data_IF_457191752055
#
_entry.id   IF_457191752055
#
_cell.length_a   1.000
_cell.length_b   1.000
_cell.length_c   1.000
_cell.angle_alpha   90.00
_cell.angle_beta   90.00
_cell.angle_gamma   90.00
#
_symmetry.space_group_name_H-M   'P 1'
#
loop_
_entity.id
_entity.type
_entity.pdbx_description
1 polymer ?
#
# COMPACT_ATOMS: atom_id res chain seq x y z
N UNK A 1 20.14 -11.09 12.49
CA UNK A 1 19.00 -11.65 12.47
C UNK A 1 17.93 -10.40 11.67
N UNK A 2 17.39 -10.68 10.38
CA UNK A 2 16.77 -9.73 9.07
C UNK A 2 15.89 -9.90 9.37
N UNK A 3 15.00 -9.35 10.19
CA UNK A 3 13.13 -9.05 10.00
C UNK A 3 13.03 -7.85 9.44
N UNK A 4 12.85 -8.17 8.25
CA UNK A 4 12.44 -7.26 7.68
C UNK A 4 10.71 -6.56 7.56
N UNK A 5 10.26 -5.64 7.93
CA UNK A 5 8.86 -5.17 8.34
C UNK A 5 7.94 -5.90 8.29
N UNK A 6 7.72 -6.27 6.30
CA UNK A 6 7.17 -7.14 5.51
C UNK A 6 6.78 -8.49 6.06
N UNK A 7 7.51 -9.17 6.97
CA UNK A 7 8.01 -10.35 7.50
C UNK A 7 6.58 -11.00 8.33
N UNK A 8 5.32 -10.32 8.51
CA UNK A 8 4.38 -11.03 9.34
C UNK A 8 3.18 -11.41 8.84
N UNK A 9 3.33 -11.01 7.02
CA UNK A 9 2.00 -11.87 6.58
C UNK A 9 1.91 -13.00 6.20
N UNK A 10 3.20 -13.87 6.80
CA UNK A 10 3.09 -15.50 5.87
C UNK A 10 3.08 -16.39 6.47
N UNK A 11 2.89 -16.73 7.62
CA UNK A 11 2.84 -17.69 8.58
C UNK A 11 1.79 -18.60 9.24
N UNK A 12 0.76 -18.24 8.12
CA UNK A 12 -0.85 -18.68 8.41
C UNK A 12 -1.07 -19.41 7.40
N UNK A 13 -0.10 -19.69 6.61
CA UNK A 13 -0.94 -20.58 4.87
C UNK A 13 -0.09 -21.96 4.87
N UNK A 14 0.38 -22.53 5.60
CA UNK A 14 1.13 -24.11 6.01
C UNK A 14 0.19 -25.21 6.56
N UNK A 15 -0.96 -25.39 6.26
CA UNK A 15 -0.98 -26.70 6.52
C UNK A 15 -2.61 -27.18 5.43
N UNK A 16 -2.34 -27.87 4.33
CA UNK A 16 -3.34 -28.77 3.64
C UNK A 16 -2.77 -29.21 2.41
N UNK A 17 -2.17 -30.02 2.21
CA UNK A 17 -1.09 -31.20 1.61
C UNK A 17 -2.36 -31.85 1.41
N UNK A 18 -2.44 -32.84 0.12
CA UNK A 18 -3.28 -33.51 -0.67
C UNK A 18 -3.69 -33.55 -1.74
N UNK A 19 -3.22 -34.77 -2.40
CA UNK A 19 -3.70 -35.51 -3.70
C UNK A 19 -3.48 -34.67 -5.18
N UNK A 20 -2.61 -35.60 -5.81
CA UNK A 20 -2.37 -35.40 -6.92
C UNK A 20 -3.54 -36.68 -7.90
N UNK A 21 -4.41 -36.47 -8.90
CA UNK A 21 -4.72 -37.19 -9.39
C UNK A 21 -5.00 -36.72 -11.15
N UNK A 22 -4.91 -37.85 -11.49
CA UNK A 22 -4.50 -38.02 -12.92
C UNK A 22 -4.99 -37.22 -14.12
N UNK A 23 -4.60 -36.91 -15.39
CA UNK A 23 -5.21 -36.19 -16.55
C UNK A 23 -6.40 -37.02 -16.54
N UNK A 24 -7.61 -36.17 -17.01
CA UNK A 24 -8.88 -36.30 -17.48
C UNK A 24 -8.52 -34.89 -18.34
N UNK A 25 -8.94 -35.36 -19.90
CA UNK A 25 -9.17 -34.27 -20.84
C UNK A 25 -10.10 -33.47 -20.85
N UNK A 26 -10.87 -32.31 -19.94
CA UNK A 26 -11.32 -32.11 -19.21
C UNK A 26 -12.44 -31.40 -20.66
N UNK A 27 -13.75 -31.57 -20.89
CA UNK A 27 -14.84 -30.62 -21.39
C UNK A 27 -15.19 -29.72 -21.66
N UNK A 28 -15.19 -28.77 -23.10
CA UNK A 28 -15.00 -27.45 -23.06
C UNK A 28 -15.59 -26.76 -21.58
N UNK A 29 -15.35 -26.38 -21.14
CA UNK A 29 -16.00 -25.37 -19.77
C UNK A 29 -17.01 -24.31 -20.09
N UNK A 30 -18.18 -24.78 -19.84
CA UNK A 30 -19.27 -23.73 -19.95
C UNK A 30 -18.82 -22.47 -19.52
N UNK A 31 -19.19 -21.69 -20.29
CA UNK A 31 -18.57 -19.92 -19.53
C UNK A 31 -19.59 -20.13 -18.41
N UNK A 32 -18.73 -19.95 -17.06
CA UNK A 32 -19.04 -19.16 -16.06
C UNK A 32 -19.31 -18.01 -15.92
N UNK A 33 -20.82 -17.36 -15.56
CA UNK A 33 -21.24 -16.01 -15.22
C UNK A 33 -20.05 -15.50 -14.21
N UNK A 34 -20.00 -14.19 -14.80
CA UNK A 34 -18.80 -13.34 -14.28
C UNK A 34 -19.65 -11.97 -13.50
N UNK A 35 -19.43 -11.81 -12.27
CA UNK A 35 -19.61 -10.80 -11.78
C UNK A 35 -18.30 -9.61 -11.52
N UNK A 36 -18.79 -8.30 -11.98
CA UNK A 36 -18.31 -7.03 -12.00
C UNK A 36 -18.70 -6.33 -10.97
N UNK A 37 -18.13 -6.20 -9.91
CA UNK A 37 -18.40 -4.95 -9.03
C UNK A 37 -18.40 -3.06 -9.47
N UNK A 38 -19.20 -2.31 -9.95
CA UNK A 38 -18.97 -1.08 -10.29
C UNK A 38 -19.69 -0.25 -9.30
N UNK A 39 -18.39 0.79 -8.90
CA UNK A 39 -18.89 1.39 -7.65
C UNK A 39 -19.37 2.92 -8.60
N UNK A 40 -20.39 3.53 -8.63
CA UNK A 40 -21.08 5.14 -9.61
C UNK A 40 -20.90 6.14 -8.77
N UNK A 41 -20.43 7.06 -9.01
CA UNK A 41 -20.74 8.44 -7.88
C UNK A 41 -20.69 9.67 -9.01
N UNK A 42 -21.34 10.31 -8.05
CA UNK A 42 -21.79 11.80 -8.99
C UNK A 42 -21.91 12.70 -7.53
N UNK A 43 -21.56 14.14 -7.46
CA UNK A 43 -21.62 15.50 -7.06
C UNK A 43 -20.98 14.80 -5.39
N UNK A 44 -20.16 13.96 -4.99
CA UNK A 44 -19.70 13.25 -4.04
C UNK A 44 -20.90 12.13 -3.32
N UNK A 45 -21.71 11.56 -4.21
CA UNK A 45 -22.82 10.99 -3.24
C UNK A 45 -22.77 9.55 -3.97
N UNK A 46 -23.01 8.33 -3.80
CA UNK A 46 -23.03 7.31 -4.60
C UNK A 46 -24.48 7.49 -5.67
N UNK A 47 -24.77 6.94 -6.79
CA UNK A 47 -25.84 7.19 -7.31
C UNK A 47 -26.25 5.94 -7.33
N UNK A 48 -27.59 5.73 -6.93
CA UNK A 48 -28.77 4.51 -7.06
C UNK A 48 -29.75 4.06 -7.55
N UNK A 49 -29.96 5.04 -8.58
CA UNK A 49 -31.21 4.98 -9.67
C UNK A 49 -31.06 4.58 -11.09
N UNK A 50 -29.42 3.88 -11.19
CA UNK A 50 -29.58 3.33 -12.65
C UNK A 50 -29.73 1.98 -12.46
N UNK A 51 -30.01 1.97 -13.94
CA UNK A 51 -31.16 0.80 -14.32
C UNK A 51 -29.56 -0.32 -15.25
N UNK A 52 -30.16 -1.43 -15.88
CA UNK A 52 -28.65 -2.27 -16.90
C UNK A 52 -28.68 -1.69 -17.87
N UNK A 53 -29.72 -0.71 -18.15
CA UNK A 53 -29.63 -0.23 -19.51
C UNK A 53 -28.81 0.92 -19.83
N UNK A 54 -28.23 1.83 -18.00
CA UNK A 54 -27.29 2.79 -18.32
C UNK A 54 -25.59 1.88 -18.77
N UNK A 55 -25.83 1.11 -18.79
CA UNK A 55 -23.88 0.53 -18.61
C UNK A 55 -23.83 -0.17 -19.90
N UNK A 56 -22.90 0.14 -20.50
CA UNK A 56 -22.13 -0.50 -21.59
C UNK A 56 -20.94 -1.48 -21.18
N UNK A 57 -20.81 -2.58 -20.77
CA UNK A 57 -19.27 -3.31 -20.77
C UNK A 57 -18.74 -4.68 -22.05
N UNK A 58 -17.70 -3.70 -22.17
CA UNK A 58 -16.62 -4.37 -22.64
C UNK A 58 -15.62 -5.25 -22.59
N UNK A 59 -14.96 -6.48 -23.46
CA UNK A 59 -14.16 -7.24 -22.88
C UNK A 59 -13.13 -7.21 -23.77
N UNK A 60 -12.15 -7.31 -23.78
CA UNK A 60 -10.53 -6.97 -24.67
C UNK A 60 -11.00 -5.78 -25.43
N UNK A 61 -12.32 -4.82 -25.57
CA UNK A 61 -12.48 -4.00 -26.57
C UNK A 61 -13.79 -4.63 -27.22
N UNK A 62 -14.30 -5.51 -26.81
CA UNK A 62 -15.60 -6.14 -27.75
C UNK A 62 -16.84 -6.23 -26.71
N UNK A 63 -17.97 -5.68 -27.18
CA UNK A 63 -18.91 -5.45 -26.28
C UNK A 63 -19.82 -6.48 -25.84
N UNK A 64 -20.05 -6.89 -24.36
CA UNK A 64 -20.54 -7.92 -24.11
C UNK A 64 -21.81 -7.42 -23.20
N UNK A 65 -23.05 -8.22 -23.69
CA UNK A 65 -24.46 -8.07 -23.14
C UNK A 65 -24.34 -8.19 -21.69
N UNK A 66 -24.95 -7.60 -21.05
CA UNK A 66 -25.20 -7.84 -19.49
C UNK A 66 -26.25 -8.44 -18.90
N UNK A 67 -26.77 -9.48 -18.39
CA UNK A 67 -27.33 -10.09 -18.16
C UNK A 67 -28.20 -9.65 -16.97
N UNK A 68 -27.70 -9.17 -15.96
CA UNK A 68 -28.15 -9.12 -14.71
C UNK A 68 -27.57 -7.79 -13.66
N UNK A 69 -28.07 -6.50 -13.04
CA UNK A 69 -28.02 -5.81 -12.04
C UNK A 69 -28.74 -6.14 -11.00
N UNK A 70 -27.61 -6.67 -9.75
CA UNK A 70 -27.95 -6.39 -8.58
C UNK A 70 -27.04 -4.83 -7.88
N UNK A 71 -28.25 -4.24 -7.31
CA UNK A 71 -28.17 -3.08 -6.39
C UNK A 71 -27.68 -3.03 -4.48
N UNK A 72 -26.71 -3.17 -4.29
CA UNK A 72 -26.60 -3.26 -2.99
C UNK A 72 -25.88 -2.01 -2.16
N UNK A 73 -27.11 -1.71 -1.45
CA UNK A 73 -26.69 -0.99 -0.25
C UNK A 73 -26.61 -0.70 0.97
N UNK A 74 -25.47 -0.53 1.60
CA UNK A 74 -24.78 -1.16 2.71
C UNK A 74 -24.72 -2.27 3.06
N UNK A 75 -24.14 -3.23 2.24
CA UNK A 75 -23.92 -4.41 2.00
C UNK A 75 -25.31 -5.31 1.93
N UNK A 76 -26.33 -4.94 1.78
CA UNK A 76 -27.69 -5.33 1.30
C UNK A 76 -28.28 -5.01 0.08
N UNK A 77 -28.82 -6.36 -0.15
CA UNK A 77 -29.86 -6.33 -1.47
C UNK A 77 -30.81 -5.18 -1.63
N UNK A 78 -30.61 -4.41 -2.42
CA UNK A 78 -31.86 -3.48 -2.80
C UNK A 78 -32.76 -3.59 -3.68
N UNK A 79 -31.91 -3.82 -4.98
CA UNK A 79 -32.62 -3.62 -6.10
C UNK A 79 -32.13 -4.74 -7.21
N UNK A 80 -32.73 -5.70 -7.81
CA UNK A 80 -32.61 -6.35 -9.15
C UNK A 80 -32.80 -6.39 -10.43
N UNK A 81 -32.50 -6.43 -11.29
CA UNK A 81 -32.89 -6.16 -12.68
C UNK A 81 -32.21 -7.43 -13.43
N UNK A 82 -33.01 -8.29 -14.49
CA UNK A 82 -32.63 -9.01 -15.07
C UNK A 82 -32.77 -10.57 -14.63
N UNK A 83 -31.68 -11.52 -15.22
CA UNK A 83 -32.02 -12.77 -15.03
C UNK A 83 -32.29 -13.03 -13.77
N UNK A 84 -33.11 -14.02 -13.14
CA UNK A 84 -33.20 -14.74 -11.29
C UNK A 84 -32.10 -15.01 -11.26
N UNK A 85 -30.99 -14.90 -10.81
CA UNK A 85 -29.78 -15.73 -9.92
C UNK A 85 -30.10 -15.14 -8.74
N UNK A 86 -30.28 -15.90 -7.80
CA UNK A 86 -30.10 -15.92 -6.05
C UNK A 86 -29.24 -15.85 -5.85
N UNK A 87 -29.05 -14.26 -5.57
CA UNK A 87 -27.34 -13.92 -5.19
C UNK A 87 -28.23 -13.44 -3.52
N UNK A 88 -27.21 -13.82 -2.75
CA UNK A 88 -26.98 -13.89 -0.87
C UNK A 88 -26.16 -12.60 -1.27
N UNK A 89 -26.19 -11.65 0.10
CA UNK A 89 -25.33 -10.75 0.03
C UNK A 89 -23.99 -11.54 0.64
N UNK A 90 -23.14 -11.38 -0.29
CA UNK A 90 -21.25 -12.15 -0.16
C UNK A 90 -20.96 -11.52 1.46
N UNK A 91 -20.20 -13.00 1.56
CA UNK A 91 -19.41 -12.85 3.19
C UNK A 91 -18.32 -12.00 2.95
N UNK A 92 -17.58 -10.82 4.04
CA UNK A 92 -17.03 -9.98 3.24
C UNK A 92 -16.00 -10.18 4.42
N UNK A 93 -14.96 -10.04 3.51
CA UNK A 93 -13.03 -9.83 4.49
C UNK A 93 -12.60 -8.98 4.24
N UNK A 94 -12.73 -8.03 5.49
CA UNK A 94 -11.93 -6.60 5.33
C UNK A 94 -10.13 -7.27 5.77
N UNK A 95 -8.97 -7.05 5.29
CA UNK A 95 -7.25 -6.75 5.40
C UNK A 95 -6.93 -5.16 5.43
N UNK A 96 -6.96 -4.82 6.80
CA UNK A 96 -6.40 -3.74 6.75
C UNK A 96 -4.37 -3.77 7.61
N UNK A 97 -3.88 -3.33 6.51
CA UNK A 97 -2.61 -3.32 6.31
C UNK A 97 -1.91 -2.03 6.83
N UNK A 98 -1.14 -1.25 8.26
CA UNK A 98 -0.60 0.13 8.31
C UNK A 98 0.99 0.12 8.24
N UNK A 99 1.17 0.55 7.71
CA UNK A 99 2.92 0.76 7.10
C UNK A 99 3.30 1.93 8.09
N UNK A 100 3.00 2.05 9.29
CA UNK A 100 2.89 3.51 10.11
C UNK A 100 4.50 3.59 10.35
N UNK A 101 5.27 4.72 10.56
CA UNK A 101 6.03 5.06 11.34
C UNK A 101 6.46 5.91 12.63
N UNK A 102 5.12 6.77 12.72
CA UNK A 102 4.76 6.88 14.32
C UNK A 102 2.84 7.00 14.13
N UNK A 103 2.94 7.10 15.34
CA UNK A 103 1.32 7.26 15.95
C UNK A 103 0.83 8.18 15.34
N UNK A 104 -0.26 8.50 14.21
CA UNK A 104 -1.04 9.80 14.17
C UNK A 104 -2.17 9.61 15.16
N UNK A 105 -3.18 10.46 15.98
CA UNK A 105 -4.14 10.80 17.07
C UNK A 105 -5.16 10.52 16.13
N UNK A 106 -5.36 10.88 14.53
CA UNK A 106 -6.67 10.48 13.91
C UNK A 106 -6.78 9.59 13.61
N UNK A 107 -6.19 8.51 13.72
CA UNK A 107 -6.32 7.22 13.51
C UNK A 107 -7.54 6.65 14.37
N UNK A 108 -7.20 6.86 15.43
CA UNK A 108 -8.61 6.36 16.65
C UNK A 108 -9.72 6.68 16.11
N UNK A 109 -9.91 7.91 15.54
CA UNK A 109 -11.27 8.28 14.69
C UNK A 109 -11.97 7.29 13.38
N UNK A 110 -10.28 7.01 12.51
CA UNK A 110 -11.02 6.21 11.73
C UNK A 110 -11.16 4.74 12.16
N UNK A 111 -10.29 4.03 13.78
CA UNK A 111 -10.91 2.77 13.75
C UNK A 111 -12.04 2.60 14.80
N UNK A 112 -12.82 3.77 15.34
CA UNK A 112 -14.04 3.86 15.75
C UNK A 112 -15.00 3.63 14.21
N UNK A 113 -14.49 4.63 13.38
CA UNK A 113 -15.40 4.67 12.37
C UNK A 113 -15.44 3.33 11.61
N UNK A 114 -14.87 2.68 11.68
CA UNK A 114 -14.66 1.13 11.26
C UNK A 114 -15.46 0.06 12.03
N UNK A 115 -15.35 -0.03 13.81
CA UNK A 115 -16.32 -0.60 13.82
C UNK A 115 -17.76 0.05 14.38
N UNK A 116 -17.71 1.24 15.03
CA UNK A 116 -19.27 1.44 14.97
C UNK A 116 -20.08 1.64 13.29
N UNK A 117 -19.44 1.80 12.05
CA UNK A 117 -20.06 1.72 10.98
C UNK A 117 -20.09 0.52 9.64
N UNK A 118 -19.07 0.29 9.41
CA UNK A 118 -18.02 -0.29 8.56
C UNK A 118 -18.66 -1.75 9.06
N UNK A 119 -18.18 -2.60 10.08
CA UNK A 119 -17.43 -4.01 10.63
C UNK A 119 -19.86 -4.50 10.85
N UNK A 120 -19.70 -5.50 10.58
CA UNK A 120 -21.11 -6.25 10.93
C UNK A 120 -20.48 -7.66 11.71
N UNK A 121 -20.98 -7.76 12.39
CA UNK A 121 -21.94 -9.75 12.61
C UNK A 121 -21.44 -10.42 11.24
N UNK A 122 -20.60 -11.29 11.58
CA UNK A 122 -20.12 -12.00 10.36
C UNK A 122 -19.45 -11.60 9.82
N UNK A 123 -18.33 -10.80 9.44
CA UNK A 123 -17.41 -10.16 8.82
C UNK A 123 -16.02 -10.52 9.28
N UNK A 124 -14.96 -11.10 8.69
CA UNK A 124 -13.65 -11.53 9.13
C UNK A 124 -12.80 -10.33 8.54
N UNK A 125 -11.85 -10.02 9.56
CA UNK A 125 -10.77 -8.81 9.62
C UNK A 125 -9.65 -9.68 9.91
N UNK A 126 -8.61 -9.20 9.38
CA UNK A 126 -7.27 -9.44 9.53
C UNK A 126 -6.46 -8.17 9.63
N UNK A 127 -6.16 -7.61 10.71
CA UNK A 127 -5.22 -6.45 11.06
C UNK A 127 -3.46 -6.72 11.01
N UNK A 128 -3.16 -5.79 9.80
CA UNK A 128 -1.35 -6.15 9.65
C UNK A 128 -0.96 -5.32 10.19
N UNK A 129 -0.13 -5.37 11.45
CA UNK A 129 0.44 -4.11 11.92
C UNK A 129 1.75 -4.17 11.54
N UNK A 130 3.07 -3.13 11.92
CA UNK A 130 3.92 -3.51 11.81
C UNK A 130 4.94 -4.26 12.40
N UNK A 131 4.10 -4.34 13.41
CA UNK A 131 5.25 -5.64 14.46
C UNK A 131 4.22 -7.00 13.92
N UNK A 132 2.94 -6.98 13.97
CA UNK A 132 2.27 -8.69 13.92
C UNK A 132 0.95 -8.49 13.15
N UNK A 133 0.56 -9.90 12.50
CA UNK A 133 -0.87 -9.88 12.11
C UNK A 133 -1.87 -10.34 13.36
N UNK A 134 -2.84 -9.97 13.24
CA UNK A 134 -4.45 -10.23 14.14
C UNK A 134 -5.76 -10.33 13.33
N UNK A 135 -5.99 -11.30 13.99
CA UNK A 135 -7.73 -11.92 13.27
C UNK A 135 -8.33 -11.98 13.78
N UNK A 136 -9.26 -11.50 14.14
CA UNK A 136 -10.51 -10.86 14.54
C UNK A 136 -11.20 -12.07 14.28
N UNK A 137 -11.98 -13.05 15.36
CA UNK A 137 -12.73 -13.66 15.44
C UNK A 137 -13.97 -13.47 15.06
N UNK A 138 -15.05 -14.12 13.90
CA UNK A 138 -16.35 -13.86 13.45
C UNK A 138 -17.49 -13.18 14.30
N UNK A 139 -17.20 -14.03 15.71
CA UNK A 139 -18.29 -14.10 16.64
C UNK A 139 -17.87 -12.90 17.60
N UNK A 140 -16.51 -12.22 17.26
CA UNK A 140 -16.11 -10.95 17.97
C UNK A 140 -17.17 -9.81 18.44
N UNK A 141 -17.26 -9.15 17.34
CA UNK A 141 -18.58 -7.97 17.14
C UNK A 141 -19.86 -8.67 17.99
N UNK A 142 -20.31 -10.29 17.86
CA UNK A 142 -21.48 -10.00 18.81
C UNK A 142 -20.92 -10.52 20.28
N UNK A 143 -19.99 -10.83 20.68
CA UNK A 143 -19.71 -11.03 21.90
C UNK A 143 -19.42 -9.55 22.98
N UNK A 144 -18.47 -8.53 22.15
CA UNK A 144 -18.61 -7.35 22.76
C UNK A 144 -18.83 -6.12 21.56
N UNK A 145 -18.75 -5.41 22.63
CA UNK A 145 -19.19 -3.89 22.19
C UNK A 145 -18.19 -3.40 20.92
N UNK A 146 -18.76 -2.83 19.75
CA UNK A 146 -18.11 -2.54 19.25
C UNK A 146 -16.85 -1.20 19.24
N UNK A 147 -17.23 -0.24 20.38
CA UNK A 147 -16.74 0.80 21.51
C UNK A 147 -15.54 -0.09 21.95
N UNK A 148 -15.71 -1.27 22.51
CA UNK A 148 -14.63 -2.03 23.60
C UNK A 148 -13.31 -2.52 22.70
N UNK A 149 -13.91 -3.02 21.40
CA UNK A 149 -13.18 -3.46 19.82
C UNK A 149 -12.26 -2.35 19.76
N UNK A 150 -13.10 -1.25 19.43
CA UNK A 150 -12.43 -0.55 18.78
C UNK A 150 -11.46 0.59 19.79
N UNK A 151 -11.52 0.29 20.69
CA UNK A 151 -10.51 0.58 21.82
C UNK A 151 -9.23 -0.20 21.80
N UNK A 152 -9.74 -1.44 21.87
CA UNK A 152 -8.76 -2.44 22.33
C UNK A 152 -7.64 -2.83 21.15
N UNK A 153 -8.40 -2.28 19.84
CA UNK A 153 -7.54 -2.08 18.31
C UNK A 153 -6.47 -0.93 18.45
N UNK A 154 -7.39 0.59 18.75
CA UNK A 154 -6.50 1.64 19.12
C UNK A 154 -5.19 1.25 19.78
N UNK A 155 -5.53 1.00 21.26
CA UNK A 155 -4.47 0.30 21.90
C UNK A 155 -3.12 -0.61 21.42
N UNK A 156 -3.57 -1.37 20.97
CA UNK A 156 -3.09 -2.58 19.94
C UNK A 156 -2.03 -2.20 18.90
N UNK A 157 -2.36 -0.80 18.23
CA UNK A 157 -2.06 -0.48 17.14
C UNK A 157 -1.17 0.48 17.05
N UNK A 158 -1.57 1.70 18.51
CA UNK A 158 -0.35 2.31 19.08
C UNK A 158 0.74 1.84 19.19
N UNK A 159 0.77 0.63 20.17
CA UNK A 159 1.25 -0.44 21.07
C UNK A 159 2.69 -0.76 19.75
N UNK A 160 1.82 -1.58 18.54
CA UNK A 160 2.43 -1.75 17.55
C UNK A 160 3.40 -0.93 16.71
N UNK A 161 3.06 -0.01 16.71
CA UNK A 161 3.35 1.19 15.75
C UNK A 161 4.60 1.30 16.44
N UNK A 162 4.65 1.51 17.39
CA UNK A 162 5.63 2.19 18.42
C UNK A 162 7.17 1.00 18.38
N UNK A 163 6.64 -0.42 18.21
CA UNK A 163 7.26 -1.08 18.38
C UNK A 163 8.10 -1.54 16.91
N UNK A 164 7.06 -1.82 16.08
CA UNK A 164 7.27 -2.58 14.60
C UNK A 164 8.37 -0.85 13.99
N UNK A 165 8.16 0.16 14.38
CA UNK A 165 9.10 1.17 13.42
C UNK A 165 10.56 1.09 14.15
N UNK A 166 10.52 1.00 15.42
CA UNK A 166 11.73 1.16 15.95
C UNK A 166 12.90 1.28 15.15
N UNK A 167 13.38 0.46 14.38
CA UNK A 167 14.28 0.02 13.43
C UNK A 167 14.75 1.41 12.94
N UNK A 168 13.15 1.87 11.84
CA UNK A 168 13.33 2.94 10.99
C UNK A 168 13.80 4.22 11.48
N UNK A 169 13.36 4.54 12.94
CA UNK A 169 13.78 5.52 13.98
C UNK A 169 15.08 5.59 14.52
N UNK A 170 15.61 4.66 14.62
CA UNK A 170 16.80 4.52 14.83
C UNK A 170 17.94 5.00 13.69
N UNK A 171 17.57 4.36 12.82
CA UNK A 171 18.37 4.65 11.49
C UNK A 171 18.10 6.24 11.09
N UNK A 172 16.70 6.95 11.06
CA UNK A 172 16.38 8.30 10.71
C UNK A 172 17.53 8.87 12.05
N UNK A 173 17.38 8.81 13.04
CA UNK A 173 18.36 9.25 14.30
C UNK A 173 19.55 9.44 13.89
N UNK A 174 20.27 7.91 13.66
CA UNK A 174 21.35 7.71 13.22
C UNK A 174 22.13 8.77 11.73
N UNK A 175 21.17 8.51 11.04
CA UNK A 175 21.74 8.94 9.77
C UNK A 175 21.44 11.06 10.09
N UNK A 176 20.49 11.52 10.86
CA UNK A 176 20.65 12.68 10.93
C UNK A 176 21.58 13.01 12.22
N UNK A 177 22.47 12.29 12.87
CA UNK A 177 23.45 12.57 13.85
C UNK A 177 24.71 12.63 12.65
N UNK A 178 24.87 11.75 11.59
CA UNK A 178 26.18 11.55 11.01
C UNK A 178 25.90 12.96 9.80
N UNK A 179 24.50 13.26 9.28
CA UNK A 179 24.65 14.19 8.77
C UNK A 179 25.23 15.71 9.21
N UNK A 180 24.52 15.94 10.71
CA UNK A 180 25.13 16.86 11.07
C UNK A 180 27.01 16.98 11.56
N UNK A 181 27.22 15.89 11.94
CA UNK A 181 28.85 15.54 11.62
C UNK A 181 29.23 15.88 10.72
N UNK A 182 28.70 15.25 9.16
CA UNK A 182 30.19 15.41 7.97
C UNK A 182 29.63 16.24 7.52
N UNK A 183 28.43 17.58 8.10
CA UNK A 183 27.91 18.78 7.09
C UNK A 183 29.03 19.98 8.30
N UNK A 184 29.15 19.34 9.60
CA UNK A 184 30.00 20.43 10.46
C UNK A 184 31.66 20.18 9.78
N UNK A 185 31.93 19.01 9.66
CA UNK A 185 33.38 18.76 9.15
C UNK A 185 33.22 20.21 8.08
N UNK A 186 32.16 19.84 6.95
CA UNK A 186 32.51 21.13 5.69
C UNK A 186 32.08 22.79 6.34
N UNK A 187 31.87 22.72 7.12
CA UNK A 187 31.88 24.10 8.35
C UNK A 187 33.11 24.66 8.78
N UNK A 188 33.99 23.73 9.22
CA UNK A 188 35.07 23.92 9.88
C UNK A 188 35.99 24.20 9.21
N UNK A 189 36.21 23.32 8.12
CA UNK A 189 37.01 23.20 7.05
C UNK A 189 37.20 24.81 6.54
N UNK A 190 35.91 25.50 6.32
CA UNK A 190 36.05 26.97 5.57
C UNK A 190 36.38 27.65 6.38
N UNK A 191 36.29 27.66 8.15
CA UNK A 191 37.05 28.42 8.62
C UNK A 191 38.51 28.71 9.08
N UNK A 192 39.09 27.40 8.48
CA UNK A 192 40.55 27.21 8.67
C UNK A 192 41.52 27.97 7.77
N UNK A 193 40.70 29.28 7.02
CA UNK A 193 41.73 29.51 6.17
C UNK A 193 42.91 30.57 7.12
N UNK A 194 42.69 30.80 8.37
CA UNK A 194 43.44 32.26 8.85
C UNK A 194 44.24 31.34 10.32
N UNK A 195 44.14 30.23 9.93
CA UNK A 195 45.24 29.11 11.36
C UNK A 195 46.26 27.89 10.26
N UNK A 196 47.82 28.76 10.59
CA UNK A 196 48.91 27.77 10.73
C UNK A 196 48.43 26.18 11.69
N UNK A 197 47.89 25.42 10.48
CA UNK A 197 47.41 23.89 10.66
C UNK A 197 48.85 23.22 10.89
N UNK A 198 49.86 22.56 11.40
CA UNK A 198 50.53 21.21 11.60
C UNK A 198 49.81 20.06 10.36
N UNK A 199 50.29 19.75 9.29
CA UNK A 199 50.31 18.77 8.32
C UNK A 199 50.05 17.69 9.25
N UNK A 200 50.25 16.94 10.13
CA UNK A 200 49.38 15.84 11.14
C UNK A 200 48.10 15.63 11.51
N UNK A 201 47.37 16.97 11.66
CA UNK A 201 45.83 17.20 12.07
C UNK A 201 44.93 16.55 10.55
N UNK A 202 45.44 17.03 9.75
CA UNK A 202 44.69 16.95 8.17
C UNK A 202 44.69 15.70 7.90
N UNK A 203 45.47 14.51 8.37
CA UNK A 203 45.26 13.26 8.08
C UNK A 203 44.41 12.45 8.94
N UNK A 204 44.62 12.88 10.22
CA UNK A 204 43.34 12.46 11.33
C UNK A 204 42.08 12.96 11.29
N UNK A 205 41.59 14.26 10.62
CA UNK A 205 40.36 14.52 10.13
C UNK A 205 40.01 14.12 8.90
N UNK A 206 40.48 13.36 8.16
CA UNK A 206 40.16 12.57 6.67
C UNK A 206 40.02 11.23 7.40
N UNK A 207 40.79 10.90 7.99
CA UNK A 207 39.98 9.43 8.36
C UNK A 207 38.83 9.40 9.46
N UNK A 208 38.88 10.72 10.06
CA UNK A 208 37.54 10.49 10.79
C UNK A 208 36.05 10.74 9.54
N UNK A 209 36.39 11.56 8.77
CA UNK A 209 35.40 11.70 7.60
C UNK A 209 34.95 10.39 6.84
N UNK A 210 35.93 9.92 6.73
CA UNK A 210 36.26 8.59 5.77
C UNK A 210 35.22 7.20 6.45
N UNK A 211 35.12 7.40 7.86
CA UNK A 211 34.67 6.38 9.00
C UNK A 211 33.14 6.69 8.80
N UNK A 212 32.79 8.20 8.98
CA UNK A 212 31.33 8.84 8.96
C UNK A 212 30.29 8.50 8.00
N UNK A 213 31.41 9.11 6.70
CA UNK A 213 30.63 8.24 5.36
C UNK A 213 30.33 7.17 5.28
N UNK A 214 31.00 6.10 5.67
CA UNK A 214 30.80 4.82 5.40
C UNK A 214 29.69 4.25 6.21
N UNK A 215 29.51 5.12 7.62
CA UNK A 215 28.81 4.37 8.69
C UNK A 215 27.54 5.37 8.39
N UNK A 216 27.10 6.29 7.57
CA UNK A 216 26.00 7.15 6.69
C UNK A 216 25.42 6.03 5.32
N UNK A 217 26.60 5.63 4.75
CA UNK A 217 26.32 4.55 3.28
C UNK A 217 25.50 3.82 3.95
N UNK A 218 26.19 3.20 4.65
CA UNK A 218 25.57 2.18 5.26
C UNK A 218 24.21 1.70 6.38
N UNK A 219 23.77 2.76 7.11
CA UNK A 219 22.64 3.31 7.76
C UNK A 219 21.26 3.06 6.69
N UNK A 220 21.83 3.96 5.01
CA UNK A 220 21.24 4.39 4.31
C UNK A 220 20.71 3.28 3.56
N UNK A 221 21.44 2.63 3.36
CA UNK A 221 21.33 1.03 2.38
C UNK A 221 20.29 0.41 3.52
N UNK A 222 20.52 -0.01 4.91
CA UNK A 222 19.59 -0.25 5.83
C UNK A 222 18.30 -0.22 5.89
N UNK A 223 18.33 1.15 5.88
CA UNK A 223 16.71 1.68 5.51
C UNK A 223 16.07 1.91 3.86
N UNK A 224 16.65 1.48 3.17
CA UNK A 224 16.38 1.43 2.18
C UNK A 224 16.11 -0.08 1.96
N UNK A 225 16.56 -1.25 2.96
CA UNK A 225 16.35 -2.77 2.66
C UNK A 225 14.75 -2.94 3.41
N UNK A 226 14.84 -1.98 4.68
CA UNK A 226 13.30 -2.28 5.13
C UNK A 226 12.45 -1.59 4.18
N UNK A 227 12.67 -1.06 3.37
CA UNK A 227 11.32 -0.22 2.76
C UNK A 227 10.76 -0.64 1.31
N UNK A 228 11.71 -1.00 0.71
CA UNK A 228 11.50 -2.26 -0.42
C UNK A 228 10.15 -3.18 -0.33
N UNK A 229 9.05 -2.90 -1.06
CA UNK A 229 8.09 -3.67 -1.57
C UNK A 229 8.32 -5.01 -1.84
N UNK A 230 7.81 -5.80 -1.19
CA UNK A 230 8.31 -7.46 -1.44
C UNK A 230 7.03 -8.08 -2.47
N UNK A 231 7.59 -7.43 -3.64
CA UNK A 231 6.49 -8.43 -5.07
C UNK A 231 6.02 -9.61 -4.75
N UNK A 232 6.67 -10.45 -4.24
CA UNK A 232 6.55 -12.05 -4.24
C UNK A 232 5.57 -12.15 -2.80
N UNK A 233 5.82 -11.80 -2.14
CA UNK A 233 4.95 -11.43 -1.25
C UNK A 233 3.63 -11.09 -1.42
N UNK A 234 3.44 -9.55 -1.75
CA UNK A 234 2.01 -9.52 -2.39
C UNK A 234 1.04 -10.33 -3.27
N UNK A 235 1.70 -11.26 -4.29
CA UNK A 235 1.49 -12.13 -5.03
C UNK A 235 0.99 -13.18 -4.24
N UNK A 236 1.85 -13.57 -3.65
CA UNK A 236 1.37 -14.36 -2.58
C UNK A 236 0.33 -14.59 -1.76
N UNK A 237 -0.18 -13.10 -1.31
CA UNK A 237 -0.66 -12.89 -0.34
C UNK A 237 -2.21 -12.60 -1.16
N UNK A 238 -2.53 -11.84 -2.88
CA UNK A 238 -3.51 -12.13 -3.54
C UNK A 238 -3.75 -13.91 -4.05
N UNK A 239 -2.48 -14.77 -3.95
CA UNK A 239 -2.90 -15.72 -4.43
C UNK A 239 -3.85 -16.47 -2.73
N UNK A 240 -3.35 -16.43 -1.60
CA UNK A 240 -4.27 -16.68 -0.60
C UNK A 240 -5.41 -16.29 -0.90
N UNK A 241 -5.95 -15.35 -0.80
CA UNK A 241 -7.13 -14.95 -0.80
C UNK A 241 -7.96 -14.71 -2.11
N UNK A 242 -7.43 -15.76 -3.07
CA UNK A 242 -8.05 -15.69 -4.08
C UNK A 242 -9.19 -16.71 -3.68
N UNK A 243 -9.07 -17.99 -3.31
CA UNK A 243 -9.70 -18.54 -2.77
C UNK A 243 -11.26 -18.64 -1.87
N UNK A 244 -10.95 -17.40 -1.10
CA UNK A 244 -12.06 -17.14 -0.46
C UNK A 244 -13.11 -16.32 -1.16
N UNK A 245 -14.18 -16.90 -0.29
CA UNK A 245 -15.39 -16.60 -1.36
C UNK A 245 -15.89 -14.88 -0.98
N UNK A 246 -16.61 -14.33 -1.52
CA UNK A 246 -17.47 -12.85 -1.24
C UNK A 246 -16.22 -11.95 -1.65
N UNK A 247 -16.52 -10.91 -0.64
CA UNK A 247 -16.05 -9.67 -1.03
C UNK A 247 -14.99 -9.26 0.01
N UNK A 248 -13.69 -9.10 -1.07
CA UNK A 248 -12.13 -8.82 -0.17
C UNK A 248 -11.97 -7.45 -0.29
N UNK A 249 -11.84 -6.80 0.48
CA UNK A 249 -11.44 -5.37 0.68
C UNK A 249 -9.89 -5.48 1.91
N UNK A 250 -9.35 -5.02 0.97
CA UNK A 250 -7.45 -4.92 1.38
C UNK A 250 -7.72 -3.06 1.44
N UNK A 251 -7.21 -2.70 2.63
CA UNK A 251 -7.01 -0.91 3.15
C UNK A 251 -5.64 -1.02 3.77
N UNK A 252 -4.85 -0.47 2.22
CA UNK A 252 -3.56 0.03 2.82
C UNK A 252 -3.25 1.63 3.50
N UNK A 253 -3.30 1.41 5.04
CA UNK A 253 -2.52 2.69 5.85
C UNK A 253 -0.71 3.43 5.38
N UNK A 254 -0.41 3.42 4.42
CA UNK A 254 0.79 4.14 4.24
C UNK A 254 1.23 5.76 4.80
N UNK A 255 1.84 5.55 5.88
CA UNK A 255 2.52 7.23 6.23
C UNK A 255 3.82 7.20 5.32
N UNK A 256 3.55 8.83 5.32
CA UNK A 256 5.01 9.63 4.24
C UNK A 256 6.19 9.44 5.63
N UNK A 257 7.02 9.23 4.56
CA UNK A 257 8.20 8.85 4.71
C UNK A 257 9.83 9.98 4.72
N UNK A 258 10.05 10.15 5.39
CA UNK A 258 11.33 11.01 5.38
C UNK A 258 13.12 10.42 5.53
N UNK A 259 13.77 10.96 5.14
CA UNK A 259 15.06 10.18 5.07
C UNK A 259 15.75 11.97 5.43
N UNK A 260 17.09 11.56 6.37
CA UNK A 260 17.83 12.76 6.58
C UNK A 260 18.92 12.60 5.52
N UNK A 261 19.15 13.22 4.74
CA UNK A 261 20.24 13.27 3.25
C UNK A 261 21.30 15.13 4.07
N UNK A 262 22.52 14.78 4.05
CA UNK A 262 23.52 15.17 3.98
C UNK A 262 22.96 16.71 3.18
N UNK A 263 23.26 18.03 3.70
CA UNK A 263 22.48 19.41 3.24
C UNK A 263 23.53 19.28 1.61
N UNK A 264 23.14 19.46 0.34
CA UNK A 264 23.60 20.07 -0.82
C UNK A 264 25.00 20.58 -0.90
N UNK A 265 24.74 21.92 -0.59
CA UNK A 265 26.23 22.93 -0.25
C UNK A 265 26.75 22.28 0.72
N UNK A 266 26.62 21.89 1.88
CA UNK A 266 27.96 20.99 2.47
C UNK A 266 28.36 20.12 2.08
N UNK A 267 27.68 18.95 0.88
CA UNK A 267 28.22 17.94 -0.09
C UNK A 267 29.39 18.41 -1.11
N UNK A 268 28.62 19.89 -1.87
CA UNK A 268 29.46 20.58 -2.78
C UNK A 268 31.38 21.28 -2.13
N UNK A 269 30.57 21.56 -0.71
CA UNK A 269 31.91 21.88 -0.14
C UNK A 269 32.71 21.02 0.04
N UNK A 270 32.73 19.84 0.31
CA UNK A 270 33.20 18.54 0.99
C UNK A 270 34.05 18.44 -0.29
N UNK A 271 33.79 18.00 -1.31
CA UNK A 271 33.79 17.41 -2.65
C UNK A 271 34.67 18.64 -3.54
N UNK A 272 34.97 19.90 -2.90
CA UNK A 272 35.61 21.12 -3.40
C UNK A 272 36.93 20.77 -2.57
N UNK A 273 36.97 20.64 -1.47
CA UNK A 273 37.75 20.64 -0.16
C UNK A 273 38.46 19.23 0.04
N UNK A 274 38.22 18.18 -0.72
CA UNK A 274 39.25 16.52 -0.74
C UNK A 274 38.95 16.43 -2.22
N UNK A 275 39.04 17.32 -2.93
CA UNK A 275 39.53 17.33 -4.44
C UNK A 275 40.62 16.48 -4.96
N UNK A 276 41.58 16.68 -4.28
CA UNK A 276 42.87 16.13 -3.92
C UNK A 276 42.91 14.71 -3.08
N UNK A 277 41.90 14.10 -2.46
CA UNK A 277 41.83 12.75 -2.42
C UNK A 277 41.14 12.50 -2.88
N UNK A 278 41.62 11.16 -3.52
CA UNK A 278 40.61 10.20 -4.66
C UNK A 278 39.70 9.21 -3.88
N UNK A 279 39.98 9.19 -2.62
CA UNK A 279 39.07 8.31 -1.97
C UNK A 279 37.90 8.38 -1.38
N UNK A 280 37.83 9.88 -0.53
CA UNK A 280 37.14 10.91 -0.01
C UNK A 280 36.15 11.12 -0.94
N UNK A 281 36.56 11.88 -2.32
CA UNK A 281 36.14 12.41 -3.44
C UNK A 281 35.13 11.27 -3.48
N UNK A 282 35.48 9.57 -3.82
CA UNK A 282 34.65 8.54 -4.63
C UNK A 282 33.46 8.24 -3.37
N UNK A 283 33.97 8.14 -2.04
CA UNK A 283 33.18 7.95 -1.28
C UNK A 283 32.29 9.01 -1.19
N UNK A 284 31.86 10.22 -1.52
CA UNK A 284 31.43 11.42 -1.66
C UNK A 284 30.07 11.14 -2.80
N UNK A 285 30.74 10.88 -4.00
CA UNK A 285 30.57 10.69 -5.28
C UNK A 285 29.15 9.69 -5.41
N UNK A 286 29.78 8.02 -4.49
CA UNK A 286 28.95 7.28 -4.69
C UNK A 286 27.71 7.79 -3.76
N UNK A 287 27.76 8.18 -2.41
CA UNK A 287 26.58 8.83 -1.54
C UNK A 287 25.55 9.79 -2.53
N UNK A 288 26.16 10.20 -3.25
CA UNK A 288 25.39 11.58 -3.99
C UNK A 288 24.45 10.57 -5.55
N UNK A 289 24.84 9.26 -5.65
CA UNK A 289 24.61 8.41 -6.62
C UNK A 289 23.48 7.46 -6.01
N UNK A 290 23.30 7.50 -4.57
CA UNK A 290 22.45 6.78 -3.72
C UNK A 290 21.52 7.79 -3.18
N UNK A 291 21.80 9.08 -3.33
CA UNK A 291 20.44 10.27 -2.71
C UNK A 291 19.76 10.26 -4.34
N UNK A 292 20.13 9.76 -5.54
CA UNK A 292 19.74 9.88 -6.80
C UNK A 292 18.80 8.95 -7.22
N UNK A 293 19.20 7.31 -6.07
CA UNK A 293 18.34 6.44 -6.88
C UNK A 293 16.89 5.96 -5.80
N UNK A 294 16.23 5.95 -7.20
CA UNK A 294 14.56 5.63 -6.85
C UNK A 294 14.20 4.00 -6.70
N UNK A 295 13.35 3.83 -5.53
CA UNK A 295 13.03 2.38 -5.34
C UNK A 295 11.97 2.04 -5.93
N UNK A 296 11.65 2.22 -7.36
CA UNK A 296 9.86 1.73 -7.83
C UNK A 296 9.91 0.13 -7.90
N UNK A 297 8.94 -0.04 -7.62
CA UNK A 297 8.23 -1.55 -7.39
C UNK A 297 7.25 -1.80 -8.72
N UNK A 298 7.59 -2.88 -9.68
CA UNK A 298 6.56 -3.07 -10.88
C UNK A 298 5.02 -3.49 -10.14
N UNK A 299 4.25 -2.82 -10.36
CA UNK A 299 3.20 -2.66 -9.90
C UNK A 299 2.24 -3.58 -10.88
N UNK A 300 3.02 -4.23 -11.82
CA UNK A 300 2.04 -4.85 -13.31
C UNK A 300 1.72 -6.00 -12.93
N UNK A 301 2.41 -6.74 -12.28
CA UNK A 301 1.91 -8.37 -12.22
C UNK A 301 1.05 -8.07 -10.75
N UNK A 302 1.39 -7.82 -9.66
CA UNK A 302 0.53 -7.60 -8.30
C UNK A 302 -0.74 -7.17 -8.58
N UNK A 303 -0.73 -5.73 -9.40
CA UNK A 303 -2.35 -5.26 -9.50
C UNK A 303 -2.89 -6.38 -10.33
N UNK A 304 -2.53 -7.09 -11.31
CA UNK A 304 -3.43 -8.05 -12.00
C UNK A 304 -3.30 -8.91 -10.97
N UNK A 305 -3.04 -9.46 -10.11
CA UNK A 305 -2.93 -10.28 -9.25
C UNK A 305 -4.04 -9.97 -8.34
N UNK A 306 -4.10 -9.13 -7.97
CA UNK A 306 -5.34 -8.63 -7.18
C UNK A 306 -6.82 -7.97 -7.49
N UNK A 307 -6.70 -8.02 -8.71
CA UNK A 307 -8.17 -7.84 -9.38
C UNK A 307 -8.65 -9.59 -9.66
N UNK A 308 -7.43 -10.11 -10.26
CA UNK A 308 -7.72 -11.82 -10.56
C UNK A 308 -8.35 -12.42 -9.12
N UNK A 309 -7.68 -12.08 -8.30
CA UNK A 309 -8.13 -12.32 -6.78
C UNK A 309 -9.63 -11.94 -6.13
N UNK A 310 -10.14 -10.64 -7.08
CA UNK A 310 -11.23 -10.39 -6.38
C UNK A 310 -10.83 -9.52 -5.39
N UNK A 311 -10.29 -8.35 -4.67
CA UNK A 311 -9.36 -7.34 -4.58
C UNK A 311 -9.94 -6.25 -4.46
N UNK A 312 -10.52 -4.94 -3.26
CA UNK A 312 -11.10 -4.03 -3.62
C UNK A 312 -9.91 -3.57 -2.71
N UNK A 313 -8.58 -2.38 -3.33
CA UNK A 313 -7.62 -2.19 -2.87
C UNK A 313 -7.63 -0.79 -2.60
N UNK A 314 -7.93 -0.55 -1.81
CA UNK A 314 -7.90 0.91 -0.93
C UNK A 314 -6.31 1.57 -0.52
N UNK A 315 -5.88 2.64 -0.83
CA UNK A 315 -5.03 2.74 -0.85
C UNK A 315 -5.00 4.10 0.26
N UNK A 316 -4.58 4.90 1.13
CA UNK A 316 -4.65 5.75 2.25
C UNK A 316 -3.13 6.50 2.85
N UNK A 317 -2.73 7.45 1.73
CA UNK A 317 -1.23 7.70 1.78
C UNK A 317 -1.73 8.60 3.34
N UNK A 318 -0.88 8.60 4.27
CA UNK A 318 -1.43 9.41 5.65
C UNK A 318 0.17 10.44 5.56
N UNK A 319 -0.67 11.76 5.36
CA UNK A 319 0.69 13.28 5.12
C UNK A 319 0.75 13.39 6.56
N UNK A 320 2.23 13.36 6.35
CA UNK A 320 3.39 13.84 7.80
C UNK A 320 4.67 14.68 7.51
N UNK A 321 4.22 16.07 8.34
CA UNK A 321 5.05 16.92 8.37
C UNK A 321 6.74 16.06 8.22
N UNK A 322 7.76 17.02 7.53
CA UNK A 322 9.25 16.64 7.81
C UNK A 322 9.37 17.42 9.22
N UNK A 323 10.41 16.46 9.60
CA UNK A 323 10.87 17.39 11.37
C UNK A 323 12.68 18.14 10.50
N UNK A 324 12.32 19.65 10.77
CA UNK A 324 13.54 19.79 10.51
C UNK A 324 14.81 19.73 11.50
N UNK A 325 16.01 19.00 10.73
CA UNK A 325 16.91 18.73 11.32
C UNK A 325 18.28 19.46 11.03
N UNK A 326 18.62 20.11 11.73
CA UNK A 326 20.03 21.02 11.65
C UNK A 326 21.22 20.22 11.05
N UNK A 327 21.89 21.05 9.81
CA UNK A 327 22.80 20.00 8.94
C UNK A 327 22.26 19.10 7.98
N UNK A 328 21.08 19.07 8.03
CA UNK A 328 20.72 17.52 7.02
C UNK A 328 19.58 17.96 6.25
N UNK A 329 19.09 17.82 4.79
CA UNK A 329 17.96 18.46 4.36
C UNK A 329 17.25 16.71 4.64
N UNK A 330 15.50 16.68 4.81
CA UNK A 330 14.72 15.96 4.84
C UNK A 330 14.31 15.61 3.56
N UNK A 331 14.52 14.61 3.21
CA UNK A 331 14.18 13.87 1.40
C UNK A 331 12.95 13.14 1.75
N UNK A 332 11.74 13.25 1.22
CA UNK A 332 10.41 12.73 1.13
C UNK A 332 11.50 11.09 0.00
N UNK A 333 10.87 9.89 0.72
CA UNK A 333 11.41 9.11 0.24
C UNK A 333 9.81 7.81 -0.49
N UNK A 334 8.76 8.49 0.18
CA UNK A 334 7.61 7.62 -0.13
C UNK A 334 6.94 8.10 -1.37
N UNK A 335 7.29 8.70 -2.16
CA UNK A 335 6.97 9.43 -3.70
C UNK A 335 7.33 8.01 -4.55
N UNK A 336 8.25 7.26 -4.29
CA UNK A 336 9.43 6.14 -5.19
C UNK A 336 8.16 5.14 -5.29
N UNK A 337 7.34 4.66 -3.86
CA UNK A 337 6.23 3.69 -4.07
C UNK A 337 4.83 3.98 -4.34
N UNK A 338 4.51 5.40 -3.89
CA UNK A 338 3.19 5.62 -4.35
C UNK A 338 2.46 5.79 -5.56
N UNK A 339 3.44 6.00 -6.69
CA UNK A 339 2.15 5.80 -7.94
C UNK A 339 2.19 4.20 -8.48
N UNK A 340 2.94 3.04 -7.71
CA UNK A 340 2.19 1.62 -7.93
C UNK A 340 1.68 1.51 -7.08
N UNK A 341 1.34 2.23 -5.96
CA UNK A 341 -0.02 1.72 -4.94
C UNK A 341 -1.06 2.46 -5.09
N UNK A 342 -0.92 3.21 -6.24
CA UNK A 342 -2.05 4.84 -7.03
C UNK A 342 -2.54 3.24 -8.34
N UNK A 343 -1.77 3.30 -9.01
CA UNK A 343 -2.07 2.44 -10.13
C UNK A 343 -2.77 1.27 -9.50
N UNK A 344 -2.30 0.18 -8.24
CA UNK A 344 -2.84 -0.68 -7.82
C UNK A 344 -4.19 -0.85 -7.11
N UNK A 345 -5.01 0.78 -6.39
CA UNK A 345 -6.29 0.76 -6.01
C UNK A 345 -7.21 1.02 -7.66
N UNK A 346 -6.56 1.78 -8.26
CA UNK A 346 -7.08 1.93 -9.83
C UNK A 346 -8.00 0.87 -10.55
N UNK A 347 -7.45 -0.16 -10.20
CA UNK A 347 -6.89 -1.62 -11.25
C UNK A 347 -7.40 -2.20 -10.78
N UNK A 348 -8.09 -2.55 -9.31
CA UNK A 348 -8.89 -3.11 -8.60
C UNK A 348 -9.85 -2.35 -8.50
N UNK A 349 -10.21 -1.34 -8.55
CA UNK A 349 -11.74 -0.88 -8.43
C UNK A 349 -12.10 0.20 -6.80
N UNK A 350 -10.85 0.25 -6.28
CA UNK A 350 -10.54 0.59 -5.10
C UNK A 350 -9.78 2.53 -5.48
N UNK A 351 -9.92 2.72 -4.35
CA UNK A 351 -9.44 4.03 -3.81
C UNK A 351 -8.66 4.55 -3.69
N UNK A 352 -7.41 5.70 -3.99
CA UNK A 352 -6.60 6.22 -3.33
C UNK A 352 -6.55 7.64 -2.88
N UNK A 353 -5.89 8.14 -1.77
CA UNK A 353 -6.15 9.53 -0.72
C UNK A 353 -5.42 9.51 -0.45
N UNK A 354 -4.64 11.30 -0.60
CA UNK A 354 -3.45 11.31 0.49
C UNK A 354 -4.24 12.61 1.20
N UNK A 355 -4.07 12.42 2.63
CA UNK A 355 -4.86 12.64 3.87
C UNK A 355 -4.41 12.91 5.14
N UNK A 356 -4.34 13.81 5.97
CA UNK A 356 -4.39 14.23 7.21
C UNK A 356 -5.44 13.79 7.74
N UNK A 357 -6.65 13.55 6.93
CA UNK A 357 -7.71 13.05 7.76
C UNK A 357 -8.12 11.60 7.51
N UNK A 358 -7.49 10.64 8.00
CA UNK A 358 -7.47 9.05 7.78
C UNK A 358 -8.91 8.45 7.95
N UNK A 359 -9.82 8.98 9.07
CA UNK A 359 -11.28 8.70 9.20
C UNK A 359 -11.51 9.16 7.82
N UNK A 360 -11.78 10.39 7.03
CA UNK A 360 -12.57 11.04 5.92
C UNK A 360 -12.11 9.78 4.82
N UNK A 361 -10.37 9.45 4.27
CA UNK A 361 -10.35 8.49 3.65
C UNK A 361 -11.09 6.88 3.53
N UNK A 362 -10.87 7.07 4.64
CA UNK A 362 -11.39 5.58 5.32
C UNK A 362 -12.86 5.54 5.48
N UNK A 363 -13.71 6.67 4.89
CA UNK A 363 -15.29 6.86 4.99
C UNK A 363 -15.42 6.22 3.70
N UNK A 364 -14.66 7.30 2.49
CA UNK A 364 -14.44 7.20 1.23
C UNK A 364 -14.22 5.86 0.65
N UNK A 365 -13.52 4.93 1.01
CA UNK A 365 -12.82 3.49 0.93
C UNK A 365 -14.39 2.84 1.24
N UNK A 366 -14.27 2.80 2.35
CA UNK A 366 -15.62 2.10 2.95
C UNK A 366 -17.36 2.41 2.21
N UNK A 367 -18.17 3.11 1.59
CA UNK A 367 -18.56 3.24 1.18
C UNK A 367 -18.72 3.13 -0.45
N UNK A 368 -17.09 2.67 -1.26
CA UNK A 368 -16.62 2.16 -2.56
C UNK A 368 -17.62 0.31 -2.22
N UNK A 369 -17.22 0.12 -0.99
CA UNK A 369 -16.79 -1.46 -0.58
C UNK A 369 -18.52 -1.84 -0.17
N UNK A 370 -19.35 -0.81 0.41
CA UNK A 370 -20.78 -1.25 0.63
C UNK A 370 -22.21 -0.70 0.06
N UNK A 371 -21.79 0.38 -1.11
CA UNK A 371 -22.58 0.75 -1.95
C UNK A 371 -21.60 0.50 -3.57
N UNK A 372 -22.72 -0.56 -3.74
CA UNK A 372 -22.14 -0.97 -5.10
C UNK A 372 -23.06 -1.59 -6.51
N UNK A 373 -23.16 -1.78 -7.63
CA UNK A 373 -23.52 -2.50 -8.46
C UNK A 373 -23.11 -4.19 -8.74
N UNK A 374 -23.59 -4.94 -8.79
CA UNK A 374 -23.24 -5.99 -9.12
C UNK A 374 -23.67 -6.38 -10.72
N UNK A 375 -22.86 -6.16 -11.51
CA UNK A 375 -23.44 -6.43 -13.08
C UNK A 375 -22.75 -8.13 -13.28
N UNK A 376 -23.30 -8.73 -13.84
CA UNK A 376 -23.24 -9.88 -14.13
C UNK A 376 -23.81 -9.72 -15.91
N UNK A 377 -22.22 -10.38 -16.32
CA UNK A 377 -22.59 -10.77 -17.93
C UNK A 377 -21.90 -12.47 -17.87
N UNK A 378 -21.92 -13.12 -19.16
CA UNK A 378 -21.37 -14.43 -19.61
C UNK A 378 -20.05 -14.04 -20.76
N UNK A 379 -18.74 -14.16 -20.31
CA UNK A 379 -17.84 -14.28 -21.01
C UNK A 379 -18.21 -15.07 -22.45
N UNK A 380 -17.40 -14.28 -23.83
CA UNK A 380 -17.56 -15.30 -24.98
C UNK A 380 -16.58 -16.56 -25.13
N UNK A 381 -17.42 -17.84 -25.83
CA UNK A 381 -17.24 -19.10 -25.43
C UNK A 381 -15.48 -19.26 -25.78
N UNK A 382 -14.85 -18.73 -26.43
CA UNK A 382 -13.19 -18.52 -27.41
C UNK A 382 -12.24 -17.72 -25.57
N UNK A 383 -12.45 -18.89 -25.05
CA UNK A 383 -11.48 -17.88 -23.48
C UNK A 383 -9.80 -18.64 -23.74
N UNK A 384 -9.03 -18.15 -24.41
CA UNK A 384 -7.75 -18.26 -24.04
C UNK A 384 -7.08 -17.96 -22.89
N UNK A 385 -6.65 -18.99 -21.73
CA UNK A 385 -6.31 -18.40 -20.51
C UNK A 385 -5.55 -17.44 -20.91
N UNK A 386 -5.63 -16.33 -19.38
CA UNK A 386 -5.22 -15.09 -19.67
C UNK A 386 -5.76 -14.11 -18.87
N UNK A 387 -5.33 -12.91 -19.17
CA UNK A 387 -6.17 -12.14 -18.01
C UNK A 387 -6.79 -11.27 -19.60
N UNK A 388 -8.06 -10.99 -19.18
CA UNK A 388 -8.66 -10.64 -19.73
C UNK A 388 -9.26 -8.80 -19.29
N UNK A 389 -9.16 -7.59 -19.97
CA UNK A 389 -9.68 -6.56 -19.60
C UNK A 389 -10.84 -6.25 -19.57
N UNK A 390 -11.43 -5.69 -18.66
CA UNK A 390 -12.87 -5.47 -18.73
C UNK A 390 -12.98 -3.55 -18.64
N UNK A 391 -13.48 -3.12 -19.31
CA UNK A 391 -14.14 -1.47 -19.81
C UNK A 391 -15.54 -1.62 -19.29
N UNK A 392 -15.94 -0.64 -18.11
CA UNK A 392 -17.08 -0.32 -18.09
C UNK A 392 -17.42 1.17 -18.34
N UNK A 393 -18.42 1.50 -19.15
CA UNK A 393 -18.82 2.76 -19.45
C UNK A 393 -20.70 2.89 -18.76
N UNK A 394 -20.91 4.55 -18.48
CA UNK A 394 -21.79 4.73 -18.18
C UNK A 394 -22.59 5.59 -19.03
N UNK A 395 -23.52 5.67 -19.85
CA UNK A 395 -24.11 6.28 -20.63
C UNK A 395 -24.73 7.52 -20.15
N UNK A 396 -24.95 7.89 -18.49
CA UNK A 396 -24.97 9.31 -17.61
C UNK A 396 -23.76 9.95 -17.75
N UNK A 397 -23.70 11.11 -18.24
CA UNK A 397 -22.45 12.34 -18.26
C UNK A 397 -22.35 12.54 -16.54
N UNK A 398 -20.82 12.88 -16.02
CA UNK A 398 -20.85 13.48 -15.01
C UNK A 398 -20.80 12.59 -13.54
N UNK A 399 -20.43 11.25 -14.19
CA UNK A 399 -20.61 10.31 -13.28
C UNK A 399 -19.06 9.75 -13.00
N UNK A 400 -18.39 9.50 -11.81
CA UNK A 400 -17.14 8.70 -11.54
C UNK A 400 -17.60 7.32 -11.95
N UNK A 401 -16.80 6.45 -12.29
CA UNK A 401 -16.87 5.04 -12.28
C UNK A 401 -15.65 3.69 -11.42
N UNK A 402 -16.04 3.47 -10.72
CA UNK A 402 -14.61 3.01 -10.29
C UNK A 402 -15.22 0.85 -10.13
N UNK A 403 -14.48 0.59 -11.01
CA UNK A 403 -14.58 -1.07 -11.23
C UNK A 403 -13.39 -1.50 -11.53
N UNK A 404 -13.04 -2.93 -10.80
CA UNK A 404 -11.72 -3.29 -11.59
C UNK A 404 -11.81 -3.91 -12.75
N UNK A 405 -10.37 -3.56 -13.65
CA UNK A 405 -9.67 -3.32 -14.50
C UNK A 405 -9.76 -4.61 -15.61
N UNK A 406 -10.22 -5.99 -14.74
CA UNK A 406 -9.81 -7.26 -15.57
C UNK A 406 -9.83 -8.46 -14.42
N UNK A 407 -10.01 -9.71 -14.93
CA UNK A 407 -10.02 -10.91 -14.19
C UNK A 407 -8.81 -11.96 -15.16
N UNK A 408 -8.28 -13.15 -14.45
CA UNK A 408 -8.46 -14.10 -15.72
C UNK A 408 -8.79 -14.93 -15.26
N UNK A 409 -9.19 -15.50 -16.88
CA UNK A 409 -9.12 -16.50 -17.48
C UNK A 409 -8.29 -18.00 -17.13
N UNK A 410 -8.89 -19.27 -16.47
CA UNK A 410 -7.91 -19.85 -16.70
C UNK A 410 -8.56 -21.25 -17.61
#
# INVERSE_FOLDING_TARGET
MRRSIVYAVLTAAAALGGSLAAGQTLPASVPQPVDIRVHVAAGGGFVDDLSLADFDLTEDGRPQPLRSLTLIRSGQINRRQGIDVMVTPPPRTYTLLFQLTDWDPNLSKAVEYLFGSVLRAGDHMTLVTPFKPYHLQSDALSLRTKADLAKAMDETLRKDILRGSGEYRDLVAELSRLSRAISGTAGAAGSREDIESDPTDDADSGFGLETQIDRYRQSLMRMEGIRLVDEAKLLSFAASLKPVPGQKTVILFYQREFRPEINPAAMNRLMSLYQDNPQILANLMDLFQLFKRERKFDADAVKKAFADAGIDFHFIFMEKKSQRVFGATMHEQSEDVYPGFVEMARATGGTSASSTNPAAALKAAAAVSTDYYLLTYLPGAASVPGFRRVDIRLKRPGCQVLSPAGFFVR
#
